data_IF_371840106326
#
_entry.id   IF_371840106326
#
_cell.length_a   1.000
_cell.length_b   1.000
_cell.length_c   1.000
_cell.angle_alpha   90.00
_cell.angle_beta   90.00
_cell.angle_gamma   90.00
#
_symmetry.space_group_name_H-M   'P 1'
#
loop_
_entity.id
_entity.type
_entity.pdbx_description
1 polymer ?
#
# COMPACT_ATOMS: atom_id res chain seq x y z
N UNK A 1 17.86 -24.65 -5.91
CA UNK A 1 16.74 -23.53 -5.90
C UNK A 1 15.73 -24.13 -6.75
N UNK A 2 14.50 -23.63 -5.91
CA UNK A 2 13.08 -24.43 -6.63
C UNK A 2 12.27 -22.71 -6.81
N UNK A 3 11.95 -22.69 -7.74
CA UNK A 3 11.07 -21.96 -7.89
C UNK A 3 9.33 -21.80 -8.21
N UNK A 4 8.83 -21.16 -6.93
CA UNK A 4 7.50 -21.90 -6.14
C UNK A 4 6.65 -21.00 -7.32
N UNK A 5 6.88 -20.10 -7.31
CA UNK A 5 5.91 -19.01 -8.43
C UNK A 5 5.92 -18.90 -10.16
N UNK A 6 7.34 -19.05 -10.64
CA UNK A 6 8.10 -19.20 -11.56
C UNK A 6 7.86 -17.34 -12.24
N UNK A 7 7.22 -17.10 -13.14
CA UNK A 7 6.92 -16.09 -13.92
C UNK A 7 6.50 -14.51 -13.17
N UNK A 8 5.13 -15.20 -11.64
CA UNK A 8 5.01 -14.47 -11.29
C UNK A 8 4.71 -13.42 -9.91
N UNK A 9 5.34 -12.57 -10.11
CA UNK A 9 5.95 -11.65 -8.96
C UNK A 9 5.20 -9.95 -9.04
N UNK A 10 4.49 -9.38 -7.87
CA UNK A 10 3.81 -8.43 -7.69
C UNK A 10 4.38 -7.40 -7.90
N UNK A 11 5.66 -7.34 -7.84
CA UNK A 11 6.39 -6.00 -8.08
C UNK A 11 6.34 -5.82 -10.07
N UNK A 12 5.99 -6.27 -10.82
CA UNK A 12 5.76 -6.49 -12.15
C UNK A 12 7.03 -5.43 -13.02
N UNK A 13 8.05 -5.49 -12.44
CA UNK A 13 9.09 -4.43 -13.11
C UNK A 13 9.14 -4.69 -14.49
N UNK A 14 8.88 -3.55 -15.44
CA UNK A 14 9.04 -2.93 -16.52
C UNK A 14 10.45 -4.15 -17.48
N UNK A 15 11.32 -3.55 -16.28
CA UNK A 15 12.92 -4.23 -16.69
C UNK A 15 12.90 -5.84 -16.38
N UNK A 16 12.13 -6.72 -15.78
CA UNK A 16 12.34 -8.20 -15.23
C UNK A 16 11.87 -8.68 -16.51
N UNK A 17 13.06 -9.74 -16.77
CA UNK A 17 13.49 -10.42 -18.31
C UNK A 17 12.73 -11.79 -18.24
N UNK A 18 12.65 -12.28 -16.73
CA UNK A 18 11.67 -13.30 -16.39
C UNK A 18 9.93 -13.07 -16.57
N UNK A 19 9.64 -12.16 -16.36
CA UNK A 19 8.12 -12.37 -16.85
C UNK A 19 7.44 -12.42 -17.74
N UNK A 20 8.60 -11.87 -18.66
CA UNK A 20 7.99 -12.15 -20.03
C UNK A 20 7.53 -13.94 -20.60
N UNK A 21 7.86 -14.59 -20.24
CA UNK A 21 7.97 -16.01 -20.03
C UNK A 21 6.41 -16.65 -19.63
N UNK A 22 5.35 -15.41 -19.03
CA UNK A 22 4.46 -15.43 -18.64
C UNK A 22 3.59 -15.74 -20.43
N UNK A 23 3.80 -14.90 -20.77
CA UNK A 23 2.81 -14.87 -22.04
C UNK A 23 3.81 -16.69 -23.20
N UNK A 24 3.98 -17.02 -22.43
CA UNK A 24 4.02 -18.46 -23.62
C UNK A 24 3.87 -19.90 -22.94
N UNK A 25 3.02 -19.33 -21.48
CA UNK A 25 2.34 -20.76 -20.85
C UNK A 25 0.92 -20.21 -20.03
N UNK A 26 0.05 -19.43 -21.46
CA UNK A 26 -1.16 -18.72 -20.73
C UNK A 26 -2.07 -19.24 -19.67
N UNK A 27 -2.38 -20.83 -19.93
CA UNK A 27 -2.76 -21.76 -18.98
C UNK A 27 -2.09 -22.27 -17.82
N UNK A 28 -0.73 -21.68 -17.48
CA UNK A 28 -0.30 -21.91 -16.54
C UNK A 28 -0.33 -20.89 -15.17
N UNK A 29 -1.45 -22.27 -14.47
CA UNK A 29 -0.98 -20.91 -12.82
C UNK A 29 0.13 -20.63 -11.98
N UNK A 30 1.61 -20.58 -12.80
CA UNK A 30 2.69 -20.98 -12.03
C UNK A 30 3.27 -20.83 -10.99
N UNK A 31 2.33 -21.95 -10.35
CA UNK A 31 2.37 -22.00 -9.01
C UNK A 31 3.20 -23.55 -8.98
N UNK A 32 4.03 -23.88 -8.32
CA UNK A 32 4.48 -25.50 -8.09
C UNK A 32 3.30 -25.93 -7.10
N UNK A 33 3.16 -27.44 -7.53
CA UNK A 33 2.02 -27.47 -7.10
C UNK A 33 3.34 -28.54 -5.94
N UNK A 34 1.95 -29.47 -4.71
CA UNK A 34 2.31 -29.90 -3.56
C UNK A 34 3.18 -31.51 -3.84
N UNK A 35 3.02 -32.08 -4.75
CA UNK A 35 3.49 -33.31 -5.26
C UNK A 35 4.97 -32.64 -5.85
N UNK A 36 5.05 -32.11 -6.26
CA UNK A 36 6.71 -31.37 -7.24
C UNK A 36 7.08 -30.56 -6.07
N UNK A 37 6.51 -29.99 -5.36
CA UNK A 37 7.13 -29.61 -3.57
C UNK A 37 7.97 -30.72 -3.21
N UNK A 38 7.17 -32.16 -2.64
CA UNK A 38 7.62 -32.53 -1.73
C UNK A 38 8.56 -33.93 -2.61
N UNK A 39 8.63 -33.71 -4.17
CA UNK A 39 9.39 -34.39 -4.85
C UNK A 39 10.85 -34.05 -4.77
N UNK A 40 10.91 -32.41 -5.38
CA UNK A 40 12.14 -31.61 -4.80
C UNK A 40 12.26 -31.74 -3.58
N UNK A 41 12.25 -31.50 -2.79
CA UNK A 41 12.46 -31.45 -1.17
C UNK A 41 13.22 -32.99 -0.69
N UNK A 42 12.17 -34.23 -0.92
CA UNK A 42 12.81 -35.26 -0.90
C UNK A 42 14.19 -35.95 -1.83
N UNK A 43 13.83 -35.58 -3.13
CA UNK A 43 15.62 -36.01 -3.98
C UNK A 43 16.76 -34.95 -3.28
N UNK A 44 16.45 -33.84 -3.23
CA UNK A 44 17.33 -32.84 -2.85
C UNK A 44 18.28 -33.46 -1.30
N UNK A 45 16.99 -33.77 -0.02
CA UNK A 45 17.48 -34.92 1.18
C UNK A 45 18.46 -35.74 0.56
N UNK A 46 17.63 -36.43 -0.19
CA UNK A 46 17.75 -38.13 -0.48
C UNK A 46 19.82 -38.08 -1.68
N UNK A 47 19.46 -36.72 -1.95
CA UNK A 47 21.05 -36.70 -2.96
C UNK A 47 22.12 -36.22 -2.42
N UNK A 48 21.64 -35.64 -1.23
CA UNK A 48 23.19 -34.76 -0.54
C UNK A 48 23.53 -35.51 0.32
N UNK A 49 24.64 -35.87 0.40
CA UNK A 49 25.69 -36.72 0.89
C UNK A 49 26.93 -35.90 2.36
N UNK A 50 26.00 -34.89 2.54
CA UNK A 50 26.64 -33.99 3.32
C UNK A 50 25.74 -33.68 4.57
N UNK A 51 26.54 -33.82 5.77
CA UNK A 51 24.98 -32.79 6.91
C UNK A 51 24.11 -32.00 6.59
N UNK A 52 24.48 -30.92 6.23
CA UNK A 52 24.03 -30.07 5.78
C UNK A 52 23.13 -29.98 4.26
N UNK A 53 22.45 -29.36 4.32
CA UNK A 53 21.42 -29.24 2.98
C UNK A 53 20.42 -27.72 3.05
N UNK A 54 20.78 -27.46 1.65
CA UNK A 54 20.44 -25.78 1.39
C UNK A 54 18.83 -25.98 0.50
N UNK A 55 17.94 -25.66 1.33
CA UNK A 55 16.51 -25.59 0.60
C UNK A 55 16.51 -24.04 0.32
N UNK A 56 16.54 -23.92 -0.74
CA UNK A 56 16.51 -22.30 -1.48
C UNK A 56 15.38 -21.80 -2.27
N UNK A 57 14.36 -21.35 -2.13
CA UNK A 57 13.39 -20.45 -2.50
C UNK A 57 13.99 -19.25 -3.46
N UNK A 58 13.05 -19.19 -4.64
CA UNK A 58 13.84 -17.87 -5.52
C UNK A 58 12.65 -17.67 -6.71
N UNK A 59 12.62 -16.53 -7.64
CA UNK A 59 12.28 -16.82 -8.56
C UNK A 59 11.05 -16.12 -8.95
N UNK A 60 9.81 -14.93 -9.45
CA UNK A 60 9.10 -14.83 -9.19
C UNK A 60 9.10 -13.91 -8.06
N UNK A 61 7.77 -13.77 -7.17
CA UNK A 61 8.19 -13.49 -5.58
C UNK A 61 7.56 -14.87 -4.84
N UNK A 62 8.20 -15.47 -4.25
CA UNK A 62 7.59 -16.64 -3.35
C UNK A 62 6.92 -16.59 -2.75
N UNK A 63 6.48 -15.30 -1.90
CA UNK A 63 5.88 -15.08 -0.70
C UNK A 63 4.00 -15.04 -1.76
N UNK A 64 4.13 -14.81 -3.06
CA UNK A 64 2.53 -15.04 -3.88
C UNK A 64 2.62 -16.68 -3.43
N UNK A 65 3.32 -17.83 -2.84
CA UNK A 65 2.56 -19.01 -2.80
C UNK A 65 1.51 -18.75 -1.03
N UNK A 66 1.45 -17.82 0.03
CA UNK A 66 1.10 -17.87 1.17
C UNK A 66 2.04 -19.15 2.07
N UNK A 67 1.31 -18.58 2.78
CA UNK A 67 1.84 -19.04 4.54
C UNK A 67 1.44 -20.86 4.45
N UNK A 68 0.41 -21.16 3.95
CA UNK A 68 0.23 -23.01 3.86
C UNK A 68 0.78 -23.81 2.86
N UNK A 69 1.67 -22.59 1.77
CA UNK A 69 2.71 -23.88 1.13
C UNK A 69 4.13 -23.76 1.71
N UNK A 70 4.32 -23.29 2.78
CA UNK A 70 5.84 -22.91 2.95
C UNK A 70 5.89 -23.83 4.68
N UNK A 71 4.28 -23.65 5.32
CA UNK A 71 4.17 -24.53 6.18
C UNK A 71 4.31 -26.04 6.42
N UNK A 72 3.66 -26.42 5.17
CA UNK A 72 3.83 -27.82 4.33
C UNK A 72 5.32 -28.33 3.83
N UNK A 73 5.79 -27.00 3.42
CA UNK A 73 7.32 -27.55 2.93
C UNK A 73 7.99 -27.78 4.05
N UNK A 74 8.06 -27.02 5.06
CA UNK A 74 8.49 -27.17 6.04
C UNK A 74 8.67 -28.86 7.01
N UNK A 75 7.10 -29.31 6.60
CA UNK A 75 6.47 -30.64 7.61
C UNK A 75 7.42 -31.40 6.57
N UNK A 76 7.26 -31.79 5.14
CA UNK A 76 7.35 -32.42 4.35
C UNK A 76 9.07 -32.62 4.54
N UNK A 77 10.20 -31.42 4.65
CA UNK A 77 11.53 -31.14 5.69
C UNK A 77 12.06 -32.00 6.02
N UNK A 78 10.95 -31.99 7.46
CA UNK A 78 10.62 -32.71 9.20
C UNK A 78 10.81 -34.42 8.38
N UNK A 79 9.49 -34.52 7.42
CA UNK A 79 9.20 -35.82 7.02
C UNK A 79 10.87 -36.33 6.89
N UNK A 80 11.52 -35.60 5.73
CA UNK A 80 12.53 -36.39 5.21
C UNK A 80 14.12 -36.44 5.91
N UNK A 81 14.25 -35.57 6.97
CA UNK A 81 15.37 -35.12 7.65
C UNK A 81 15.64 -36.21 8.16
N UNK A 82 17.29 -36.59 8.00
CA UNK A 82 18.46 -37.77 8.41
C UNK A 82 18.54 -37.39 10.16
N UNK A 83 19.01 -38.14 10.86
CA UNK A 83 19.31 -38.42 12.09
C UNK A 83 20.73 -36.87 11.82
N UNK A 84 21.37 -36.28 12.95
CA UNK A 84 22.54 -35.18 12.34
C UNK A 84 22.70 -34.94 11.24
N UNK A 85 21.31 -34.39 10.25
CA UNK A 85 21.32 -33.20 9.21
C UNK A 85 20.60 -31.77 9.50
N UNK A 86 21.38 -30.92 9.16
CA UNK A 86 20.72 -29.66 9.53
C UNK A 86 20.39 -29.13 8.05
N UNK A 87 18.98 -28.82 7.82
CA UNK A 87 18.67 -28.17 6.77
C UNK A 87 18.85 -26.39 7.10
N UNK A 88 19.53 -25.97 6.05
CA UNK A 88 20.03 -24.62 5.96
C UNK A 88 18.44 -23.51 4.67
N UNK A 89 17.64 -23.09 5.32
CA UNK A 89 16.67 -22.30 4.44
C UNK A 89 16.95 -20.76 3.96
N UNK A 90 17.04 -20.47 2.59
CA UNK A 90 17.50 -19.66 1.98
C UNK A 90 16.09 -18.59 0.94
N UNK A 91 15.68 -17.89 1.46
CA UNK A 91 14.52 -17.43 0.60
C UNK A 91 14.72 -15.54 -0.16
N UNK A 92 14.79 -16.02 -1.23
CA UNK A 92 14.60 -14.44 -2.10
C UNK A 92 13.85 -14.20 -2.28
N UNK A 93 12.99 -12.45 -1.67
CA UNK A 93 11.90 -11.86 -1.75
C UNK A 93 12.22 -10.40 -2.02
N UNK A 94 10.73 -10.12 -2.64
CA UNK A 94 11.26 -8.30 -2.76
C UNK A 94 10.66 -7.57 -1.33
N UNK A 95 10.68 -8.69 -0.18
CA UNK A 95 10.19 -7.78 0.97
C UNK A 95 8.29 -7.29 1.19
N UNK A 96 7.95 -6.84 -0.29
CA UNK A 96 6.62 -6.18 0.05
C UNK A 96 5.59 -6.82 0.79
N UNK A 97 5.62 -8.64 0.66
CA UNK A 97 4.50 -9.29 1.59
C UNK A 97 5.00 -9.67 3.29
N UNK A 98 5.87 -9.33 3.23
CA UNK A 98 6.71 -9.10 4.80
C UNK A 98 5.69 -8.02 5.55
N UNK A 99 4.69 -8.10 6.65
CA UNK A 99 3.68 -7.34 6.92
C UNK A 99 3.78 -7.37 8.45
N UNK A 100 4.49 -8.63 9.11
CA UNK A 100 4.71 -8.29 10.32
C UNK A 100 5.99 -7.39 10.32
N UNK A 101 5.71 -6.04 11.09
CA UNK A 101 6.44 -4.75 11.28
C UNK A 101 6.80 -5.50 12.97
N UNK A 102 7.90 -5.40 13.64
CA UNK A 102 8.69 -4.67 15.07
C UNK A 102 9.60 -3.89 14.95
N UNK A 103 10.24 -3.55 16.03
CA UNK A 103 11.14 -2.59 16.59
C UNK A 103 12.47 -3.45 17.48
N UNK A 104 13.43 -3.36 16.58
CA UNK A 104 14.37 -3.84 17.47
C UNK A 104 15.74 -3.02 18.13
N UNK A 105 15.89 -3.04 19.04
CA UNK A 105 16.78 -1.92 20.13
C UNK A 105 18.28 -2.99 19.48
N UNK A 106 19.27 -1.76 19.89
CA UNK A 106 20.93 -2.24 19.48
C UNK A 106 21.54 -3.27 20.55
N UNK A 107 20.06 -3.24 21.95
CA UNK A 107 20.53 -4.22 23.58
C UNK A 107 19.98 -5.99 22.73
N UNK A 108 19.09 -6.02 21.69
CA UNK A 108 18.26 -7.36 21.37
C UNK A 108 16.68 -6.83 22.06
N UNK A 109 16.40 -5.89 22.55
CA UNK A 109 15.24 -6.31 22.84
C UNK A 109 14.36 -6.23 21.67
N UNK A 110 13.18 -6.81 21.50
CA UNK A 110 11.96 -6.56 20.87
C UNK A 110 10.78 -6.05 20.80
N UNK A 111 10.24 -4.66 20.26
CA UNK A 111 8.84 -4.04 20.65
C UNK A 111 7.75 -4.28 19.43
N UNK A 112 7.05 -4.08 19.94
CA UNK A 112 5.61 -4.16 18.73
C UNK A 112 5.49 -3.11 17.76
N UNK A 113 6.36 -1.89 17.89
CA UNK A 113 6.61 -1.29 16.60
C UNK A 113 7.38 0.41 17.36
N UNK A 114 7.98 0.94 16.19
CA UNK A 114 8.53 1.63 16.57
C UNK A 114 8.31 3.26 17.61
N UNK A 115 6.54 3.13 17.32
CA UNK A 115 6.15 3.97 17.85
C UNK A 115 5.87 3.80 19.45
N UNK A 116 5.97 2.80 19.94
CA UNK A 116 5.91 1.48 21.02
C UNK A 116 6.90 1.23 21.92
N UNK A 117 8.28 1.57 22.18
CA UNK A 117 8.95 1.47 22.26
C UNK A 117 9.05 1.63 24.13
N UNK A 118 8.30 0.50 24.52
CA UNK A 118 7.62 1.06 26.12
C UNK A 118 7.69 -0.41 26.51
N UNK A 119 8.06 -0.58 27.93
CA UNK A 119 7.23 -1.69 28.42
C UNK A 119 5.86 -2.65 28.25
N UNK A 120 4.82 -1.83 28.54
CA UNK A 120 4.26 -2.49 27.36
C UNK A 120 3.57 -3.48 26.51
N UNK A 121 5.05 -2.98 25.59
CA UNK A 121 5.09 -3.30 24.43
C UNK A 121 6.38 -4.32 23.79
N UNK A 122 6.73 -4.51 24.91
CA UNK A 122 8.57 -5.40 24.71
C UNK A 122 7.94 -6.60 24.86
N UNK A 123 8.58 -7.03 23.60
CA UNK A 123 7.93 -8.94 23.58
C UNK A 123 9.12 -9.68 23.93
N UNK A 124 10.21 -9.29 23.62
CA UNK A 124 11.47 -10.25 24.78
C UNK A 124 12.57 -9.59 24.24
N UNK A 125 13.32 -10.61 24.41
CA UNK A 125 14.85 -10.28 23.51
C UNK A 125 15.26 -11.34 22.50
N UNK A 126 15.98 -11.08 21.54
CA UNK A 126 16.56 -12.00 20.71
C UNK A 126 17.44 -12.69 21.15
N UNK A 127 18.25 -12.49 21.93
CA UNK A 127 19.49 -13.09 22.39
C UNK A 127 18.61 -14.72 23.05
N UNK A 128 17.47 -14.35 23.69
CA UNK A 128 16.86 -15.83 24.82
C UNK A 128 16.09 -16.08 24.54
N UNK A 129 15.12 -15.71 23.05
CA UNK A 129 14.18 -16.45 22.05
C UNK A 129 14.56 -16.72 20.75
N UNK A 130 14.24 -17.34 20.15
CA UNK A 130 14.11 -17.06 18.48
C UNK A 130 12.77 -15.62 18.39
N UNK A 131 13.41 -15.06 17.41
CA UNK A 131 12.69 -13.81 16.84
C UNK A 131 11.32 -14.12 16.35
N UNK A 132 11.46 -15.60 15.69
CA UNK A 132 9.92 -16.10 15.12
C UNK A 132 8.97 -16.26 16.17
N UNK A 133 9.45 -16.64 17.58
CA UNK A 133 8.51 -16.82 18.65
C UNK A 133 7.86 -15.37 19.09
N UNK A 134 8.95 -14.24 18.89
CA UNK A 134 8.44 -13.15 19.54
C UNK A 134 7.21 -12.61 18.55
N UNK A 135 7.79 -12.33 17.38
CA UNK A 135 7.26 -11.75 16.28
C UNK A 135 5.79 -12.51 16.53
N UNK A 136 5.54 -14.13 16.04
CA UNK A 136 4.40 -15.16 16.31
C UNK A 136 3.27 -14.78 17.46
N UNK A 137 3.93 -14.50 18.70
CA UNK A 137 3.10 -13.74 19.92
C UNK A 137 1.78 -13.99 19.80
N UNK A 138 1.15 -14.14 20.76
CA UNK A 138 -0.22 -13.32 20.89
C UNK A 138 -0.10 -12.12 21.36
N UNK A 139 0.35 -11.62 22.45
CA UNK A 139 0.69 -10.08 22.63
C UNK A 139 0.65 -9.37 20.77
N UNK A 140 1.82 -9.41 20.41
CA UNK A 140 1.75 -9.08 18.98
C UNK A 140 0.61 -9.24 18.00
N UNK A 141 0.29 -9.80 18.01
CA UNK A 141 -1.20 -10.98 17.43
C UNK A 141 -2.51 -9.96 17.47
N UNK A 142 -2.05 -9.22 19.17
CA UNK A 142 -3.36 -8.80 19.45
C UNK A 142 -2.93 -7.26 18.72
N UNK A 143 -1.69 -7.03 19.48
CA UNK A 143 -1.42 -5.78 18.75
C UNK A 143 -1.69 -5.18 17.56
N UNK A 144 -1.49 -5.96 16.45
CA UNK A 144 -1.81 -6.25 15.34
C UNK A 144 -3.30 -6.22 15.04
N UNK A 145 -4.02 -6.80 15.54
CA UNK A 145 -5.78 -6.63 15.57
C UNK A 145 -6.03 -5.65 16.08
N UNK A 146 -6.06 -5.16 17.08
CA UNK A 146 -6.38 -4.18 17.67
C UNK A 146 -6.14 -3.08 16.79
N UNK A 147 -5.62 -2.40 16.10
CA UNK A 147 -5.66 -1.39 14.62
C UNK A 147 -6.89 -1.70 13.98
N UNK A 148 -7.54 -2.34 13.84
CA UNK A 148 -8.83 -2.28 13.35
C UNK A 148 -9.92 -3.03 14.25
N UNK A 149 -9.61 -3.55 14.85
CA UNK A 149 -10.60 -4.38 16.04
C UNK A 149 -11.23 -3.09 16.54
N UNK A 150 -10.22 -2.10 17.19
CA UNK A 150 -10.83 -1.25 18.26
C UNK A 150 -11.13 -0.08 17.98
N UNK A 151 -11.12 -0.03 16.80
CA UNK A 151 -12.06 1.17 15.54
C UNK A 151 -12.90 1.85 16.36
N UNK A 152 -13.07 2.73 16.48
CA UNK A 152 -14.79 3.67 16.54
C UNK A 152 -16.05 3.38 15.94
N UNK A 153 -16.75 3.05 15.98
CA UNK A 153 -17.71 3.08 15.19
C UNK A 153 -18.44 4.42 14.29
N UNK A 154 -17.78 5.78 15.02
CA UNK A 154 -17.94 7.05 13.82
C UNK A 154 -16.55 6.60 12.70
N UNK A 155 -15.18 6.20 12.65
CA UNK A 155 -14.55 5.82 11.95
C UNK A 155 -14.74 4.52 10.83
N UNK A 156 -16.03 3.47 11.56
CA UNK A 156 -16.52 2.29 10.87
C UNK A 156 -17.50 2.60 9.89
N UNK A 157 -18.17 3.62 10.36
CA UNK A 157 -19.02 4.65 9.01
C UNK A 157 -18.50 5.35 8.47
N UNK A 158 -17.18 5.67 8.41
CA UNK A 158 -16.80 6.88 7.35
C UNK A 158 -16.70 6.21 6.50
N UNK A 159 -16.91 7.35 5.06
CA UNK A 159 -16.84 7.10 4.26
C UNK A 159 -15.68 6.73 3.32
N UNK A 160 -14.46 7.77 4.47
CA UNK A 160 -12.67 7.46 4.04
C UNK A 160 -11.91 5.72 4.32
N UNK A 161 -12.87 5.01 5.41
CA UNK A 161 -12.02 4.09 5.93
C UNK A 161 -11.69 3.24 5.36
N UNK A 162 -12.19 2.95 4.28
CA UNK A 162 -11.00 2.44 3.06
C UNK A 162 -9.49 2.42 2.65
N UNK A 163 -9.61 4.17 2.91
CA UNK A 163 -7.62 4.64 2.32
C UNK A 163 -7.50 5.22 3.94
N UNK A 164 -8.37 5.41 4.78
CA UNK A 164 -7.66 6.48 6.17
C UNK A 164 -7.16 4.86 7.31
N UNK A 165 -7.95 3.58 7.41
CA UNK A 165 -8.18 2.97 8.41
C UNK A 165 -7.78 2.98 9.51
N UNK A 166 -8.50 4.85 10.00
CA UNK A 166 -8.57 5.12 11.44
C UNK A 166 -7.05 5.52 11.78
N UNK A 167 -5.68 5.45 11.09
CA UNK A 167 -4.25 5.80 10.96
C UNK A 167 -3.92 5.30 11.88
N UNK A 168 -2.64 5.32 12.34
CA UNK A 168 -1.81 4.87 13.58
C UNK A 168 -2.56 5.10 14.77
N UNK A 169 -2.53 3.77 15.65
CA UNK A 169 -3.33 4.04 17.11
C UNK A 169 -2.52 5.24 17.97
N UNK A 170 -1.17 5.20 17.70
CA UNK A 170 -0.18 6.32 18.72
C UNK A 170 -0.91 7.84 18.46
N UNK A 171 -2.00 8.33 17.28
CA UNK A 171 -2.29 9.46 17.17
C UNK A 171 -3.48 9.59 16.96
N UNK A 172 -4.48 8.29 18.33
CA UNK A 172 -6.12 8.54 18.31
C UNK A 172 -6.27 8.68 19.77
N UNK A 173 -6.22 10.26 20.10
CA UNK A 173 -5.43 10.48 21.48
C UNK A 173 -7.03 11.46 21.58
N UNK A 174 -7.81 11.16 20.77
CA UNK A 174 -9.21 12.04 20.33
C UNK A 174 -10.31 11.17 20.92
N UNK A 175 -11.71 11.61 21.63
CA UNK A 175 -12.79 11.25 21.79
C UNK A 175 -13.75 11.76 20.06
N UNK A 176 -14.36 10.92 19.44
CA UNK A 176 -15.08 10.92 18.79
C UNK A 176 -16.96 11.63 19.04
N UNK A 177 -17.53 12.39 18.06
CA UNK A 177 -18.39 13.67 17.98
C UNK A 177 -19.48 12.58 18.53
N UNK A 178 -19.88 11.47 19.29
CA UNK A 178 -20.54 10.44 19.59
C UNK A 178 -20.16 10.39 21.05
N UNK A 179 -18.79 10.14 21.45
CA UNK A 179 -18.30 10.41 22.88
C UNK A 179 -17.53 8.58 22.63
N UNK A 180 -16.98 8.11 21.56
CA UNK A 180 -16.05 7.45 22.51
C UNK A 180 -14.79 7.28 21.91
N UNK A 181 -13.85 6.59 22.38
CA UNK A 181 -12.03 7.38 22.67
C UNK A 181 -11.66 6.68 21.06
N UNK A 182 -10.62 7.04 21.10
CA UNK A 182 -9.60 6.51 19.82
C UNK A 182 -10.04 7.12 18.54
N UNK A 183 -10.28 8.47 18.55
CA UNK A 183 -10.40 9.24 17.02
C UNK A 183 -8.94 10.08 17.00
N UNK A 184 -8.65 9.51 15.99
CA UNK A 184 -7.57 10.52 15.05
C UNK A 184 -7.44 11.91 15.39
N UNK A 185 -6.56 12.11 15.91
CA UNK A 185 -6.25 14.00 16.17
C UNK A 185 -6.34 14.91 14.58
N UNK A 186 -5.62 13.76 13.59
CA UNK A 186 -6.09 14.73 12.41
C UNK A 186 -7.32 14.45 11.53
N UNK A 187 -8.37 13.85 11.86
CA UNK A 187 -9.56 13.16 11.04
C UNK A 187 -10.09 14.14 10.53
N UNK A 188 -10.35 15.58 10.96
CA UNK A 188 -11.09 16.60 10.14
C UNK A 188 -10.27 17.49 9.14
N UNK A 189 -9.06 16.88 9.61
CA UNK A 189 -7.90 17.47 8.21
C UNK A 189 -7.90 16.21 7.31
N UNK A 190 -7.59 15.01 7.66
CA UNK A 190 -7.50 14.01 6.65
C UNK A 190 -9.06 14.16 6.04
N UNK A 191 -10.29 13.98 6.68
CA UNK A 191 -11.57 14.07 5.44
C UNK A 191 -11.28 15.26 4.71
N UNK A 192 -10.98 16.30 4.67
CA UNK A 192 -11.00 17.80 4.31
C UNK A 192 -10.04 17.59 3.22
N UNK A 193 -8.55 16.87 3.13
CA UNK A 193 -7.75 16.70 2.56
C UNK A 193 -8.20 14.99 1.50
N UNK A 194 -9.09 14.16 1.51
CA UNK A 194 -9.46 12.84 1.03
C UNK A 194 -10.01 13.47 -0.11
N UNK A 195 -11.13 14.38 0.72
CA UNK A 195 -12.33 14.93 -0.09
C UNK A 195 -12.03 15.93 -1.32
N UNK A 196 -10.79 16.55 -1.33
CA UNK A 196 -10.28 17.55 -1.78
C UNK A 196 -9.47 16.91 -3.20
N UNK A 197 -9.14 14.89 -2.31
CA UNK A 197 -8.04 14.73 -3.51
C UNK A 197 -8.61 13.53 -4.69
N UNK A 198 -9.34 13.12 -3.86
CA UNK A 198 -10.61 11.89 -4.42
C UNK A 198 -10.99 12.12 -6.24
N UNK A 199 -11.28 12.99 -6.91
CA UNK A 199 -11.82 13.40 -7.77
C UNK A 199 -10.28 13.39 -8.82
N UNK A 200 -9.03 14.04 -8.51
CA UNK A 200 -7.84 13.58 -9.02
C UNK A 200 -7.67 12.35 -9.05
N UNK A 201 -7.29 11.82 -7.68
CA UNK A 201 -6.93 10.49 -7.56
C UNK A 201 -8.05 9.64 -8.42
N UNK A 202 -9.43 9.59 -8.61
CA UNK A 202 -9.99 8.57 -9.61
C UNK A 202 -10.24 9.21 -11.03
N UNK A 203 -9.60 10.13 -11.22
CA UNK A 203 -9.09 10.14 -12.74
C UNK A 203 -8.02 9.82 -12.72
N UNK A 204 -6.78 9.74 -12.21
CA UNK A 204 -5.46 9.09 -12.48
C UNK A 204 -5.67 7.51 -12.22
N UNK A 205 -6.74 7.09 -11.42
CA UNK A 205 -6.77 5.42 -11.33
C UNK A 205 -7.46 4.51 -12.70
N UNK A 206 -8.24 5.26 -13.10
CA UNK A 206 -8.77 5.71 -14.34
C UNK A 206 -8.00 5.10 -16.07
N UNK A 207 -6.73 6.25 -15.91
CA UNK A 207 -6.26 6.99 -16.69
C UNK A 207 -5.08 5.39 -16.75
N UNK A 208 -4.50 5.02 -15.60
CA UNK A 208 -3.70 3.67 -15.30
C UNK A 208 -4.66 2.52 -16.04
N UNK A 209 -5.74 2.46 -15.36
CA UNK A 209 -5.87 0.90 -15.71
C UNK A 209 -6.67 0.71 -17.02
N UNK A 210 -6.91 2.10 -17.89
CA UNK A 210 -6.48 1.89 -19.40
C UNK A 210 -5.34 1.81 -19.95
N UNK A 211 -4.55 1.90 -19.14
CA UNK A 211 -2.89 1.79 -20.00
C UNK A 211 -2.13 3.14 -20.09
N UNK A 212 -3.48 4.38 -19.68
CA UNK A 212 -2.78 6.14 -20.02
C UNK A 212 -1.98 6.47 -18.69
N UNK A 213 -0.83 7.26 -19.23
CA UNK A 213 -0.38 7.99 -18.21
C UNK A 213 -1.16 8.66 -17.02
N UNK A 214 -0.81 8.65 -15.91
CA UNK A 214 -1.42 9.67 -14.91
C UNK A 214 -0.96 11.38 -14.91
N UNK A 215 -0.29 11.74 -15.78
CA UNK A 215 -0.05 13.24 -15.66
C UNK A 215 -1.12 13.84 -17.04
N UNK A 216 -1.59 12.57 -17.65
CA UNK A 216 -2.59 13.33 -18.63
C UNK A 216 -3.88 14.35 -18.08
N UNK A 217 -4.21 14.27 -16.54
CA UNK A 217 -4.88 14.46 -15.43
C UNK A 217 -4.62 16.20 -15.92
N UNK A 218 -3.53 16.92 -15.90
CA UNK A 218 -3.27 18.07 -15.81
C UNK A 218 -4.06 18.49 -16.88
N UNK A 219 -4.06 18.20 -17.85
CA UNK A 219 -5.07 18.74 -18.86
C UNK A 219 -6.13 18.65 -19.27
N UNK A 220 -6.84 17.53 -18.30
CA UNK A 220 -8.44 17.01 -18.04
C UNK A 220 -8.64 18.04 -17.03
N UNK A 221 -7.99 18.73 -15.87
CA UNK A 221 -8.68 19.72 -14.93
C UNK A 221 -8.27 20.91 -15.62
N UNK A 222 -7.37 21.59 -16.40
CA UNK A 222 -7.07 22.74 -17.25
C UNK A 222 -8.43 22.65 -17.99
N UNK A 223 -8.94 21.44 -18.92
CA UNK A 223 -9.81 21.91 -20.06
C UNK A 223 -11.04 21.86 -18.95
N UNK A 224 -11.50 21.54 -17.90
CA UNK A 224 -12.50 21.48 -16.76
C UNK A 224 -12.81 22.88 -16.15
N UNK A 225 -11.70 23.48 -15.81
CA UNK A 225 -11.47 24.48 -15.07
C UNK A 225 -11.86 25.96 -16.26
N UNK A 226 -11.46 25.85 -17.47
CA UNK A 226 -11.28 26.68 -18.49
C UNK A 226 -12.71 26.63 -19.06
N UNK A 227 -13.71 25.04 -18.90
CA UNK A 227 -15.31 25.73 -19.54
C UNK A 227 -16.38 25.94 -18.05
N UNK A 228 -16.06 25.78 -17.26
CA UNK A 228 -16.59 26.43 -15.78
C UNK A 228 -16.12 27.98 -15.89
N UNK A 229 -14.95 28.20 -15.87
CA UNK A 229 -14.77 29.47 -16.00
C UNK A 229 -15.53 30.20 -17.31
N UNK A 230 -15.84 29.98 -18.76
CA UNK A 230 -16.40 30.02 -19.51
C UNK A 230 -17.82 30.54 -19.10
N UNK A 231 -18.44 29.65 -18.19
CA UNK A 231 -19.70 29.32 -17.99
C UNK A 231 -20.04 30.29 -16.80
N UNK A 232 -19.60 30.48 -16.27
CA UNK A 232 -19.42 31.97 -15.03
C UNK A 232 -19.50 33.25 -15.62
N UNK A 233 -18.38 32.94 -16.49
CA UNK A 233 -18.02 34.45 -17.31
C UNK A 233 -19.84 34.56 -18.34
N UNK A 234 -20.11 33.67 -18.90
CA UNK A 234 -21.87 33.31 -19.44
C UNK A 234 -22.90 34.33 -18.88
N UNK A 235 -22.68 33.98 -17.23
CA UNK A 235 -23.67 33.81 -16.51
C UNK A 235 -23.87 35.31 -15.59
N UNK A 236 -22.73 35.87 -15.93
CA UNK A 236 -21.94 36.69 -14.62
C UNK A 236 -22.80 38.34 -15.27
N UNK A 237 -23.50 38.58 -13.93
CA UNK A 237 -24.11 40.18 -14.24
C UNK A 237 -22.79 41.07 -14.11
N UNK A 238 -23.32 42.18 -14.64
CA UNK A 238 -22.47 43.62 -15.35
C UNK A 238 -21.47 44.13 -14.03
N UNK A 239 -21.65 43.96 -12.71
CA UNK A 239 -22.02 44.40 -11.41
C UNK A 239 -20.72 43.80 -10.71
N UNK A 240 -20.79 42.36 -11.04
CA UNK A 240 -20.51 41.01 -10.17
C UNK A 240 -19.16 41.21 -10.18
N UNK A 241 -18.34 40.55 -9.08
CA UNK A 241 -17.35 40.17 -9.03
C UNK A 241 -16.63 39.00 -10.70
N UNK A 242 -15.40 39.56 -11.01
CA UNK A 242 -15.44 38.88 -12.15
C UNK A 242 -14.71 37.39 -11.78
N UNK A 243 -15.28 36.21 -12.23
CA UNK A 243 -14.88 35.01 -11.78
C UNK A 243 -13.42 34.97 -12.30
N UNK A 244 -12.76 35.44 -13.18
CA UNK A 244 -11.41 34.97 -12.97
C UNK A 244 -10.11 35.53 -12.28
N UNK A 245 -10.94 36.25 -10.74
CA UNK A 245 -10.26 36.08 -9.47
C UNK A 245 -9.51 37.64 -9.84
N UNK A 246 -9.58 38.30 -10.83
CA UNK A 246 -8.58 39.83 -10.69
C UNK A 246 -8.92 40.50 -9.34
N UNK A 247 -10.27 40.50 -9.23
CA UNK A 247 -10.75 41.35 -7.78
C UNK A 247 -11.36 42.23 -8.68
N UNK A 248 -11.88 42.87 -9.74
CA UNK A 248 -12.26 43.63 -10.88
C UNK A 248 -13.63 42.99 -10.76
N UNK A 249 -14.45 44.42 -11.25
CA UNK A 249 -16.45 44.05 -11.48
C UNK A 249 -16.39 43.28 -12.97
N UNK A 250 -16.65 42.56 -13.01
CA UNK A 250 -17.06 41.90 -14.46
C UNK A 250 -17.01 42.61 -15.66
N UNK A 251 -17.88 43.95 -15.49
CA UNK A 251 -17.93 44.74 -17.00
C UNK A 251 -16.49 45.65 -17.05
N UNK A 252 -15.47 45.41 -16.16
CA UNK A 252 -13.88 46.09 -15.85
C UNK A 252 -12.95 45.03 -16.06
N UNK A 253 -13.31 43.63 -16.59
CA UNK A 253 -12.46 42.60 -16.84
C UNK A 253 -13.03 41.76 -17.93
N UNK A 254 -13.96 41.10 -17.78
CA UNK A 254 -14.53 39.88 -19.22
C UNK A 254 -15.62 40.60 -19.69
N UNK A 255 -16.09 41.55 -19.45
CA UNK A 255 -17.65 42.00 -19.76
C UNK A 255 -17.86 43.58 -20.50
N UNK A 256 -16.53 43.93 -21.04
CA UNK A 256 -16.13 45.22 -21.60
C UNK A 256 -16.80 44.66 -22.84
N UNK A 257 -17.61 45.53 -23.26
CA UNK A 257 -18.42 45.52 -24.97
C UNK A 257 -17.60 46.44 -25.72
N UNK A 258 -17.14 46.19 -27.03
CA UNK A 258 -16.22 46.89 -27.91
C UNK A 258 -16.56 48.32 -28.28
N UNK A 259 -17.98 48.65 -27.96
CA UNK A 259 -18.42 50.18 -27.67
C UNK A 259 -17.66 50.85 -26.67
N UNK A 260 -17.26 50.41 -25.64
CA UNK A 260 -16.73 51.41 -24.45
C UNK A 260 -15.23 51.63 -24.48
N UNK A 261 -14.80 50.71 -25.86
CA UNK A 261 -13.00 51.13 -25.95
C UNK A 261 -13.25 52.41 -26.95
N UNK A 262 -13.78 52.43 -27.58
CA UNK A 262 -13.85 53.97 -28.69
C UNK A 262 -13.99 55.31 -27.33
N UNK A 263 -14.34 54.92 -25.87
CA UNK A 263 -14.55 56.09 -25.52
C UNK A 263 -13.22 56.67 -24.70
N UNK A 264 -12.31 55.34 -23.97
CA UNK A 264 -11.07 55.45 -23.41
C UNK A 264 -10.26 56.37 -24.77
N UNK A 265 -10.07 56.16 -25.79
CA UNK A 265 -9.19 56.44 -27.00
C UNK A 265 -9.12 58.16 -27.13
N UNK A 266 -10.49 58.38 -26.63
CA UNK A 266 -10.76 60.23 -27.00
C UNK A 266 -10.33 61.04 -26.12
N UNK A 267 -10.45 60.69 -25.44
CA UNK A 267 -10.42 61.75 -23.66
C UNK A 267 -8.91 61.28 -23.47
N UNK A 268 -7.77 60.95 -23.82
CA UNK A 268 -5.74 60.81 -23.58
C UNK A 268 -5.56 61.98 -24.42
#
# INVERSE_FOLDING_TARGET
MAKPTDSKCNLDCAYCFYLKKERMYPESSFRMSEEVMEQYIRQTIEGHRVPEVTIAWQCGEPTLMGLDFFRRAVEVEKKYLRPGMRIEKTFQTNGVLVDEGVALEHTGDLYSCDHYVEPKHWLGNIKDSPIETLVSSEQQRNFGQDKSSTLPEYCRKCEFLFTCHGECPKNRVLTTPDGEPGLNWLCAGLKSFYAHTERPMRIMAELVKRGRYADEIMQILATEEAAKLKQALATSGRNDPCPCGSGRKFKKCHGHTKTEERVAVEEG
#
